data_IF_357060403703
#
_entry.id   IF_357060403703
#
_cell.length_a   1.000
_cell.length_b   1.000
_cell.length_c   1.000
_cell.angle_alpha   90.00
_cell.angle_beta   90.00
_cell.angle_gamma   90.00
#
_symmetry.space_group_name_H-M   'P 1'
#
loop_
_entity.id
_entity.type
_entity.pdbx_description
1 polymer ?
#
# COMPACT_ATOMS: atom_id res chain seq x y z
N UNK A 1 49.09 7.82 4.41
CA UNK A 1 48.22 7.46 2.99
C UNK A 1 46.69 6.91 3.85
N UNK A 2 45.55 7.24 4.21
CA UNK A 2 44.86 6.30 4.50
C UNK A 2 44.10 4.92 3.43
N UNK A 3 44.23 4.04 4.05
CA UNK A 3 43.96 2.67 2.88
C UNK A 3 42.87 2.49 3.14
N UNK A 4 41.67 2.78 1.69
CA UNK A 4 40.54 2.53 2.03
C UNK A 4 40.15 1.20 2.00
N UNK A 5 39.67 0.54 3.45
CA UNK A 5 39.28 -0.97 3.67
C UNK A 5 37.66 -1.45 2.46
N UNK A 6 37.81 -1.76 1.80
CA UNK A 6 37.44 -2.04 0.51
C UNK A 6 36.37 -3.25 1.05
N UNK A 7 37.19 -4.22 1.69
CA UNK A 7 36.50 -5.50 3.13
C UNK A 7 35.24 -4.89 3.87
N UNK A 8 35.38 -4.20 4.75
CA UNK A 8 34.13 -3.86 5.14
C UNK A 8 32.88 -3.08 4.12
N UNK A 9 32.91 -2.62 2.68
CA UNK A 9 32.03 -1.96 2.34
C UNK A 9 31.46 -3.46 1.60
N UNK A 10 32.36 -4.61 0.74
CA UNK A 10 31.68 -5.87 0.13
C UNK A 10 30.63 -6.69 0.66
N UNK A 11 30.76 -6.44 2.29
CA UNK A 11 30.15 -7.44 3.38
C UNK A 11 28.76 -6.48 3.72
N UNK A 12 28.82 -5.20 3.51
CA UNK A 12 27.81 -4.52 3.48
C UNK A 12 26.94 -4.37 2.46
N UNK A 13 27.62 -4.53 1.30
CA UNK A 13 26.00 -4.49 0.10
C UNK A 13 26.05 -5.75 -0.33
N UNK A 14 26.60 -7.30 0.16
CA UNK A 14 25.51 -8.01 -0.30
C UNK A 14 24.62 -8.34 0.93
N UNK A 15 25.31 -7.87 2.15
CA UNK A 15 23.69 -7.58 3.34
C UNK A 15 22.41 -6.62 2.53
N UNK A 16 23.08 -5.88 1.80
CA UNK A 16 21.63 -5.34 1.29
C UNK A 16 21.21 -5.32 0.36
N UNK A 17 21.74 -6.17 -0.77
CA UNK A 17 21.41 -7.09 -1.82
C UNK A 17 20.76 -8.29 -1.56
N UNK A 18 20.69 -9.21 -0.32
CA UNK A 18 19.97 -10.20 0.22
C UNK A 18 18.98 -9.71 0.81
N UNK A 19 18.98 -8.30 1.90
CA UNK A 19 17.59 -7.58 1.78
C UNK A 19 16.84 -7.39 0.94
N UNK A 20 17.11 -6.57 -0.05
CA UNK A 20 16.52 -6.24 -1.18
C UNK A 20 15.92 -7.57 -1.97
N UNK A 21 16.86 -8.25 -2.25
CA UNK A 21 15.79 -9.62 -2.82
C UNK A 21 14.44 -10.19 -1.83
N UNK A 22 14.84 -10.16 -0.80
CA UNK A 22 14.16 -10.60 0.15
C UNK A 22 12.91 -10.25 0.35
N UNK A 23 12.64 -8.92 0.28
CA UNK A 23 12.06 -7.45 0.48
C UNK A 23 11.50 -7.90 -0.86
N UNK A 24 11.71 -7.87 -1.73
CA UNK A 24 11.23 -8.24 -3.21
C UNK A 24 10.24 -9.60 -3.36
N UNK A 25 11.21 -10.45 -2.61
CA UNK A 25 10.28 -11.76 -3.01
C UNK A 25 9.17 -11.82 -1.96
N UNK A 26 8.84 -11.44 -0.27
CA UNK A 26 7.34 -10.91 0.25
C UNK A 26 6.76 -9.97 -0.13
N UNK A 27 7.17 -8.94 -0.84
CA UNK A 27 6.64 -8.44 -2.03
C UNK A 27 5.57 -8.84 -2.92
N UNK A 28 5.99 -9.25 -3.68
CA UNK A 28 5.80 -10.08 -4.83
C UNK A 28 5.02 -10.90 -4.65
N UNK A 29 5.11 -11.97 -3.91
CA UNK A 29 3.69 -13.04 -3.19
C UNK A 29 2.91 -12.36 -2.39
N UNK A 30 2.92 -11.11 -2.02
CA UNK A 30 1.44 -10.54 -1.45
C UNK A 30 1.14 -9.32 -2.48
N UNK A 31 1.38 -9.09 -3.46
CA UNK A 31 0.77 -8.86 -4.66
C UNK A 31 -0.08 -9.39 -5.68
N UNK A 32 0.67 -11.18 -5.76
CA UNK A 32 0.26 -12.31 -6.20
C UNK A 32 -1.00 -12.39 -5.24
N UNK A 33 -1.06 -12.74 -3.97
CA UNK A 33 -2.05 -12.77 -2.96
C UNK A 33 -3.30 -11.93 -3.28
N UNK A 34 -2.99 -11.19 -3.09
CA UNK A 34 -3.78 -9.76 -3.14
C UNK A 34 -4.74 -9.76 -4.96
N UNK A 35 -4.01 -9.82 -5.65
CA UNK A 35 -4.33 -10.17 -6.93
C UNK A 35 -5.27 -11.30 -6.87
N UNK A 36 -5.49 -12.27 -6.46
CA UNK A 36 -6.05 -13.67 -6.55
C UNK A 36 -7.01 -13.24 -5.45
N UNK A 37 -6.95 -12.73 -4.45
CA UNK A 37 -7.89 -12.19 -3.53
C UNK A 37 -9.31 -11.28 -4.50
N UNK A 38 -8.59 -10.54 -4.68
CA UNK A 38 -9.49 -9.11 -6.22
C UNK A 38 -10.48 -10.26 -7.10
N UNK A 39 -9.60 -11.31 -7.72
CA UNK A 39 -10.18 -11.80 -8.76
C UNK A 39 -11.50 -12.97 -8.05
N UNK A 40 -10.89 -13.88 -7.04
CA UNK A 40 -12.35 -14.50 -6.13
C UNK A 40 -13.36 -13.70 -6.02
N UNK A 41 -13.45 -12.21 -5.26
CA UNK A 41 -14.47 -11.48 -4.81
C UNK A 41 -15.49 -11.11 -6.09
N UNK A 42 -14.02 -10.85 -7.06
CA UNK A 42 -14.85 -10.62 -8.83
C UNK A 42 -15.79 -12.37 -9.28
N UNK A 43 -15.12 -13.50 -9.05
CA UNK A 43 -15.71 -14.57 -9.49
C UNK A 43 -17.15 -14.64 -8.12
N UNK A 44 -17.03 -14.55 -7.35
CA UNK A 44 -18.04 -14.59 -6.37
C UNK A 44 -19.11 -13.89 -6.96
N UNK A 45 -19.05 -12.05 -7.15
CA UNK A 45 -20.24 -11.65 -7.08
C UNK A 45 -20.40 -11.45 -8.85
N UNK A 46 -20.11 -11.98 -9.56
CA UNK A 46 -20.38 -12.54 -11.42
C UNK A 46 -20.84 -13.76 -11.50
N UNK A 47 -20.40 -14.67 -10.78
CA UNK A 47 -20.55 -16.01 -11.06
C UNK A 47 -21.55 -17.06 -10.39
N UNK A 48 -21.62 -16.46 -8.97
CA UNK A 48 -22.48 -17.00 -7.96
C UNK A 48 -23.61 -16.14 -7.98
N UNK A 49 -23.64 -14.48 -7.91
CA UNK A 49 -24.62 -13.59 -7.83
C UNK A 49 -25.45 -13.96 -8.78
N UNK A 50 -25.48 -14.10 -10.07
CA UNK A 50 -26.60 -13.89 -11.04
C UNK A 50 -27.56 -15.38 -10.68
N UNK A 51 -26.57 -16.13 -10.41
CA UNK A 51 -27.25 -17.81 -10.20
C UNK A 51 -28.38 -18.31 -9.92
N UNK A 52 -28.21 -17.12 -8.27
CA UNK A 52 -28.73 -17.06 -7.02
C UNK A 52 -29.70 -15.95 -7.37
N UNK A 53 -29.88 -14.99 -7.69
CA UNK A 53 -30.91 -13.95 -8.23
C UNK A 53 -31.42 -13.68 -9.77
N UNK A 54 -31.56 -14.91 -10.63
CA UNK A 54 -31.75 -14.49 -11.80
C UNK A 54 -32.81 -13.87 -12.08
N UNK A 55 -33.84 -13.66 -11.04
CA UNK A 55 -35.09 -12.94 -11.27
C UNK A 55 -35.24 -11.24 -11.48
N UNK A 56 -34.06 -10.77 -11.07
CA UNK A 56 -33.27 -9.56 -11.14
C UNK A 56 -32.75 -9.07 -12.37
N UNK A 57 -32.25 -9.76 -12.92
CA UNK A 57 -31.68 -9.37 -14.42
C UNK A 57 -30.58 -9.10 -14.79
N UNK A 58 -30.49 -7.87 -15.19
CA UNK A 58 -29.14 -7.04 -15.63
C UNK A 58 -28.83 -6.11 -14.24
N UNK A 59 -29.78 -5.87 -14.00
CA UNK A 59 -29.36 -4.62 -12.17
C UNK A 59 -28.70 -5.48 -11.44
N UNK A 60 -28.09 -6.44 -11.45
CA UNK A 60 -27.36 -7.19 -10.52
C UNK A 60 -26.40 -7.00 -11.15
N UNK A 61 -25.72 -6.92 -11.64
CA UNK A 61 -24.38 -6.47 -11.85
C UNK A 61 -23.85 -4.81 -11.29
N UNK A 62 -24.89 -4.49 -11.23
CA UNK A 62 -24.42 -2.81 -10.29
C UNK A 62 -24.61 -3.03 -8.88
N UNK A 63 -25.91 -3.50 -8.53
CA UNK A 63 -25.82 -3.51 -6.96
C UNK A 63 -25.22 -4.29 -6.38
N UNK A 64 -24.92 -5.79 -6.60
CA UNK A 64 -23.90 -6.36 -5.89
C UNK A 64 -22.59 -5.86 -5.67
N UNK A 65 -21.60 -5.46 -6.56
CA UNK A 65 -20.43 -4.78 -6.09
C UNK A 65 -20.77 -3.36 -5.34
N UNK A 66 -21.77 -2.17 -5.62
CA UNK A 66 -21.85 -1.40 -5.13
C UNK A 66 -22.35 -1.44 -3.54
N UNK A 67 -23.30 -3.00 -2.83
CA UNK A 67 -23.46 -3.60 -1.79
C UNK A 67 -21.87 -3.69 -0.93
N UNK A 68 -20.94 -4.63 -1.62
CA UNK A 68 -20.13 -5.16 -1.52
C UNK A 68 -18.93 -4.21 -1.23
N UNK A 69 -19.00 -2.98 -2.03
CA UNK A 69 -18.62 -1.83 -1.58
C UNK A 69 -18.63 -0.82 -0.41
N UNK A 70 -20.43 -1.00 -0.32
CA UNK A 70 -20.81 -0.14 0.84
C UNK A 70 -20.54 -0.63 1.89
N UNK A 71 -20.40 -2.36 1.97
CA UNK A 71 -20.34 -2.96 3.97
C UNK A 71 -18.33 -2.53 3.57
N UNK A 72 -17.66 -2.62 2.83
CA UNK A 72 -16.30 -2.82 2.85
C UNK A 72 -15.66 -1.28 3.20
N UNK A 73 -16.82 0.04 2.32
CA UNK A 73 -16.30 1.26 2.21
C UNK A 73 -16.27 1.65 3.60
N UNK A 74 -17.21 1.28 4.94
CA UNK A 74 -17.14 1.89 6.57
C UNK A 74 -15.80 1.34 7.66
N UNK A 75 -15.52 0.23 6.89
CA UNK A 75 -14.38 -0.45 7.61
C UNK A 75 -13.21 -0.23 7.10
N UNK A 76 -13.26 0.11 5.62
CA UNK A 76 -12.05 0.86 5.58
C UNK A 76 -11.55 2.31 5.60
N UNK A 77 -12.58 2.95 5.74
CA UNK A 77 -12.45 4.24 6.03
C UNK A 77 -12.44 4.36 7.77
N UNK A 78 -13.36 3.53 8.84
CA UNK A 78 -12.67 3.58 10.14
C UNK A 78 -11.36 2.94 10.86
N UNK A 79 -11.18 2.06 9.93
CA UNK A 79 -9.66 1.35 10.32
C UNK A 79 -8.45 1.36 9.38
N UNK A 80 -8.99 1.83 8.32
CA UNK A 80 -7.16 2.72 7.11
C UNK A 80 -7.58 4.07 7.27
N UNK A 81 -8.14 4.82 8.13
CA UNK A 81 -8.10 6.39 8.03
C UNK A 81 -6.64 6.87 8.33
N UNK A 82 -6.01 6.36 9.28
CA UNK A 82 -4.05 6.78 9.05
C UNK A 82 -3.47 6.19 7.69
N UNK A 83 -4.13 5.82 6.74
CA UNK A 83 -3.21 5.37 5.62
C UNK A 83 -3.68 6.24 3.92
N UNK A 84 -4.53 7.01 4.14
CA UNK A 84 -5.04 7.83 3.48
C UNK A 84 -3.89 8.70 2.49
N UNK A 85 -3.13 9.01 3.19
CA UNK A 85 -1.94 9.84 2.57
C UNK A 85 -0.35 9.69 3.08
N UNK A 86 -0.56 8.29 3.12
CA UNK A 86 0.91 7.55 3.85
C UNK A 86 1.75 6.95 2.22
N UNK A 87 0.66 7.06 1.37
CA UNK A 87 1.55 5.57 0.21
C UNK A 87 2.70 5.74 0.22
N UNK A 88 2.64 6.84 -1.57
CA UNK A 88 3.96 6.78 -2.64
C UNK A 88 4.58 8.22 -1.92
N UNK A 89 3.71 9.36 -1.78
CA UNK A 89 4.60 10.84 -1.65
C UNK A 89 5.22 10.70 -0.38
N UNK A 90 4.94 10.03 0.57
CA UNK A 90 5.88 10.26 2.30
C UNK A 90 6.98 9.58 2.11
N UNK A 91 6.98 8.26 1.23
CA UNK A 91 8.44 7.30 0.72
C UNK A 91 8.94 8.39 0.10
N UNK A 92 8.60 9.00 -0.73
CA UNK A 92 9.59 9.80 -1.64
C UNK A 92 10.27 10.75 -1.22
N UNK A 93 9.08 11.38 -0.12
CA UNK A 93 9.92 12.78 0.77
C UNK A 93 10.88 12.39 1.54
N UNK A 94 10.71 10.86 2.40
CA UNK A 94 11.49 10.19 3.40
C UNK A 94 13.29 10.04 2.96
N UNK A 95 12.99 9.60 1.37
CA UNK A 95 14.35 9.05 0.48
C UNK A 95 14.60 10.43 0.11
N UNK A 96 14.04 11.71 -0.24
CA UNK A 96 14.11 13.53 -0.60
C UNK A 96 15.21 13.91 0.31
N UNK A 97 14.52 13.63 1.63
CA UNK A 97 14.42 14.49 2.87
C UNK A 97 15.51 14.04 3.76
N UNK A 98 15.32 12.74 4.18
CA UNK A 98 15.82 12.01 5.86
C UNK A 98 16.65 10.81 5.08
N UNK A 99 17.05 11.09 3.67
CA UNK A 99 18.06 9.45 3.88
C UNK A 99 17.51 8.34 3.64
N UNK A 100 15.73 8.23 3.17
CA UNK A 100 15.54 7.04 2.93
C UNK A 100 14.75 6.61 4.56
N UNK A 101 14.72 6.98 5.69
CA UNK A 101 14.88 6.82 7.34
C UNK A 101 13.06 6.71 7.44
N UNK A 102 12.26 6.11 7.50
CA UNK A 102 10.78 6.04 7.95
C UNK A 102 10.70 6.05 9.04
N UNK A 103 10.00 6.74 9.76
CA UNK A 103 9.33 7.00 11.15
C UNK A 103 8.18 5.80 11.22
N UNK A 104 7.96 5.08 12.16
CA UNK A 104 6.59 4.16 11.79
C UNK A 104 5.28 5.08 12.68
N UNK A 105 5.16 5.97 12.88
CA UNK A 105 4.03 6.98 13.61
C UNK A 105 4.92 8.63 12.49
N UNK A 106 3.87 8.69 11.68
CA UNK A 106 3.78 9.83 11.27
C UNK A 106 3.01 10.62 12.33
N UNK A 107 3.56 11.80 13.21
CA UNK A 107 3.07 12.22 14.07
C UNK A 107 2.77 14.11 12.56
N UNK A 108 2.23 14.21 12.53
CA UNK A 108 1.78 15.31 11.68
C UNK A 108 2.24 16.69 12.62
N UNK A 109 3.71 17.05 12.11
CA UNK A 109 4.62 17.92 12.92
C UNK A 109 3.64 19.26 12.20
N UNK A 110 3.09 20.38 12.57
CA UNK A 110 2.59 21.33 12.19
C UNK A 110 4.03 22.08 12.41
N UNK A 111 4.60 22.55 11.27
CA UNK A 111 5.71 23.21 11.55
C UNK A 111 5.30 23.98 10.41
N UNK A 112 5.34 25.48 10.78
CA UNK A 112 5.06 27.35 10.53
C UNK A 112 5.98 27.36 9.61
N UNK A 113 7.16 26.75 9.08
CA UNK A 113 8.03 26.84 7.90
C UNK A 113 8.30 25.88 6.80
N UNK A 114 7.17 25.12 6.74
CA UNK A 114 7.30 24.08 5.72
C UNK A 114 6.52 24.85 4.21
N UNK A 115 7.84 24.82 3.30
CA UNK A 115 7.24 25.23 1.83
C UNK A 115 6.28 24.27 0.96
N UNK A 116 5.91 23.41 1.45
CA UNK A 116 5.33 21.91 0.68
C UNK A 116 4.12 21.57 1.58
N UNK A 117 3.54 22.16 2.49
CA UNK A 117 2.60 21.79 2.88
C UNK A 117 1.65 23.09 3.53
N UNK A 118 1.07 23.91 2.44
CA UNK A 118 0.42 24.91 2.51
C UNK A 118 -0.46 24.43 3.41
N UNK A 119 -0.75 25.09 4.71
CA UNK A 119 -1.50 24.94 6.17
C UNK A 119 -3.62 24.51 5.25
N UNK A 120 -3.82 23.64 5.40
CA UNK A 120 -5.42 23.36 5.32
C UNK A 120 -5.75 23.94 6.63
N UNK A 121 -6.28 25.40 6.55
CA UNK A 121 -7.15 25.42 7.59
C UNK A 121 -8.68 25.21 7.58
#
# INVERSE_FOLDING_TARGET
MRTIDWQKFKESYIFLILLAVLVGIISGIGAIFFRWMINFFIEVFYAIGPKLFSFMGRSYYIIAPALGGLMIGPIIYYAASETKGHGVPEIMEAVWTKAGKIRPRARVENNPGDPYHPGIR
#
